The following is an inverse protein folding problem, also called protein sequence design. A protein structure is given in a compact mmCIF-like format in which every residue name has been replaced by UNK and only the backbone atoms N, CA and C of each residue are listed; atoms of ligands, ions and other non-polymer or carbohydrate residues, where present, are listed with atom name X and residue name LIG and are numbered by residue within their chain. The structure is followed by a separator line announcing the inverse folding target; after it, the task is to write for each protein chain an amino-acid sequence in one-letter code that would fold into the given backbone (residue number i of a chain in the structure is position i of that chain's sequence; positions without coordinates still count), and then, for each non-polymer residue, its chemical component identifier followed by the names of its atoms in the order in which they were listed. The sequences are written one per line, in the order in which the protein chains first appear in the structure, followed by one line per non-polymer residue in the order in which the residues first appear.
data_IF_837968244915
#
_entry.id   IF_837968244915
#
_cell.length_a   1.000
_cell.length_b   1.000
_cell.length_c   1.000
_cell.angle_alpha   90.00
_cell.angle_beta   90.00
_cell.angle_gamma   90.00
#
_symmetry.space_group_name_H-M   'P 1'
#
loop_
_entity.id
_entity.type
_entity.pdbx_description
1 polymer ?
#
# COMPACT_ATOMS: atom_id res chain seq x y z
N UNK A 1 -10.51 -0.81 -3.10
CA UNK A 1 -9.67 0.16 -2.24
C UNK A 1 -8.28 -1.20 -2.48
N UNK A 2 -7.12 -0.51 -2.23
CA UNK A 2 -5.85 -0.54 -2.80
C UNK A 2 -5.06 -1.73 -1.85
N UNK A 3 -4.37 -2.29 -2.01
CA UNK A 3 -3.38 -3.22 -1.19
C UNK A 3 -2.28 -2.99 -1.15
N UNK A 4 -1.10 -3.04 -0.27
CA UNK A 4 0.05 -3.35 -0.61
C UNK A 4 0.97 -4.94 -0.95
N UNK A 5 1.71 -4.67 -1.80
CA UNK A 5 2.20 -6.32 -1.67
C UNK A 5 3.34 -5.98 -1.43
N UNK A 6 4.58 -6.87 -0.96
CA UNK A 6 5.59 -7.04 -0.68
C UNK A 6 5.92 -7.61 -1.34
N UNK A 7 6.99 -6.73 -2.09
CA UNK A 7 8.04 -8.18 -3.54
C UNK A 7 9.44 -7.82 -3.51
N UNK A 8 10.57 -9.07 -3.85
CA UNK A 8 11.50 -8.69 -3.60
C UNK A 8 12.06 -8.28 -5.13
N UNK A 9 12.90 -7.59 -5.19
CA UNK A 9 13.43 -7.10 -6.75
C UNK A 9 15.31 -6.95 -6.64
N UNK A 10 15.70 -7.74 -8.07
CA UNK A 10 17.19 -7.45 -7.89
C UNK A 10 17.88 -6.07 -8.22
N UNK A 11 19.02 -6.38 -7.63
CA UNK A 11 19.31 -4.62 -7.36
C UNK A 11 19.63 -3.83 -9.13
N UNK A 12 19.86 -4.31 -10.20
CA UNK A 12 20.26 -4.02 -11.58
C UNK A 12 18.65 -3.58 -12.08
N UNK A 13 17.40 -4.13 -11.43
CA UNK A 13 16.41 -3.53 -11.88
C UNK A 13 15.50 -2.72 -10.77
N UNK A 14 15.97 -2.72 -9.82
CA UNK A 14 15.87 -1.75 -8.43
C UNK A 14 16.29 -0.64 -8.73
N UNK A 15 17.20 -0.36 -9.41
CA UNK A 15 18.06 0.85 -9.77
C UNK A 15 17.09 1.59 -11.06
N UNK A 16 16.85 0.33 -12.34
CA UNK A 16 15.89 1.04 -13.17
C UNK A 16 14.67 1.39 -12.76
N UNK A 17 13.89 0.62 -11.93
CA UNK A 17 12.99 0.91 -11.64
C UNK A 17 12.65 2.73 -10.57
N UNK A 18 13.97 2.59 -9.77
CA UNK A 18 14.14 4.40 -9.14
C UNK A 18 14.29 5.39 -10.16
N UNK A 19 15.05 5.05 -10.99
CA UNK A 19 15.21 5.88 -12.15
C UNK A 19 14.14 6.16 -13.55
N UNK A 20 13.67 5.78 -13.22
CA UNK A 20 12.02 5.38 -13.92
C UNK A 20 12.25 4.98 -15.14
N UNK A 21 13.50 3.95 -15.71
CA UNK A 21 13.68 3.00 -16.79
C UNK A 21 13.25 2.19 -16.99
N UNK A 22 13.02 1.85 -16.25
CA UNK A 22 11.83 0.69 -15.77
C UNK A 22 10.87 0.79 -15.13
N UNK A 23 9.42 1.14 -15.85
CA UNK A 23 8.21 1.38 -15.73
C UNK A 23 6.99 0.35 -15.59
N UNK A 24 7.42 -0.66 -15.30
CA UNK A 24 6.63 -2.29 -15.52
C UNK A 24 7.47 -3.27 -14.52
N UNK A 25 6.20 -4.04 -13.98
CA UNK A 25 6.90 -5.45 -13.73
C UNK A 25 6.44 -6.65 -14.03
N UNK A 26 7.61 -7.62 -14.56
CA UNK A 26 6.45 -8.77 -14.84
C UNK A 26 6.55 -9.83 -13.58
N UNK A 27 5.27 -10.41 -13.13
CA UNK A 27 5.21 -11.60 -12.37
C UNK A 27 3.98 -12.01 -12.57
N UNK A 28 4.10 -13.45 -11.74
CA UNK A 28 3.33 -14.30 -11.59
C UNK A 28 2.28 -13.88 -10.97
N UNK A 29 1.18 -14.39 -11.73
CA UNK A 29 -0.63 -13.48 -11.06
C UNK A 29 -0.74 -14.16 -9.99
N UNK A 30 -0.05 -14.52 -8.85
CA UNK A 30 -0.68 -15.17 -7.81
C UNK A 30 -1.23 -14.32 -6.38
N UNK A 31 -1.46 -13.62 -6.56
CA UNK A 31 -1.56 -12.46 -5.29
C UNK A 31 -2.85 -11.89 -6.13
N UNK A 32 -3.64 -11.89 -6.76
CA UNK A 32 -4.64 -11.27 -7.04
C UNK A 32 -4.57 -9.51 -7.26
N UNK A 33 -3.58 -8.93 -8.33
CA UNK A 33 -3.42 -7.93 -8.66
C UNK A 33 -4.06 -6.83 -9.18
N UNK A 34 -4.43 -5.89 -8.36
CA UNK A 34 -5.37 -5.22 -9.06
C UNK A 34 -5.05 -3.52 -9.44
N UNK A 35 -5.09 -2.87 -10.33
CA UNK A 35 -5.04 -1.69 -10.97
C UNK A 35 -5.24 -0.67 -9.71
N UNK A 36 -4.31 0.49 -9.24
CA UNK A 36 -4.16 0.74 -7.57
C UNK A 36 -3.74 0.70 -6.83
N UNK A 37 -3.58 -0.68 -6.55
CA UNK A 37 -2.51 -1.50 -5.61
C UNK A 37 -1.18 -0.89 -5.41
N UNK A 38 -0.40 -1.24 -3.98
CA UNK A 38 0.88 -0.85 -4.19
C UNK A 38 1.89 -1.54 -3.98
N UNK A 39 3.08 -1.63 -5.02
CA UNK A 39 4.03 -2.82 -5.08
C UNK A 39 5.13 -2.03 -4.06
N UNK A 40 5.82 -2.58 -3.05
CA UNK A 40 6.85 -2.58 -2.14
C UNK A 40 7.83 -3.34 -2.76
N UNK A 41 8.97 -2.32 -3.25
CA UNK A 41 9.53 -3.50 -4.30
C UNK A 41 11.14 -3.15 -3.19
N UNK A 42 11.12 -4.42 -2.70
CA UNK A 42 12.51 -4.39 -1.75
C UNK A 42 13.50 -5.35 -2.46
N UNK A 43 14.95 -4.39 -2.46
CA UNK A 43 15.85 -4.78 -2.82
C UNK A 43 16.66 -5.78 -2.45
N UNK A 44 16.50 -7.04 -3.02
CA UNK A 44 17.31 -8.12 -2.49
C UNK A 44 18.62 -8.53 -3.43
N UNK A 45 19.61 -9.20 -3.00
CA UNK A 45 21.09 -9.62 -3.90
C UNK A 45 21.50 -10.93 -2.83
N UNK A 46 21.32 -11.64 -4.08
CA UNK A 46 21.66 -13.26 -3.57
C UNK A 46 23.23 -13.12 -3.34
N UNK A 47 24.05 -12.27 -4.65
CA UNK A 47 25.60 -11.95 -3.98
C UNK A 47 26.35 -11.93 -2.80
N UNK A 48 25.80 -10.63 -2.34
CA UNK A 48 25.88 -10.18 -1.18
C UNK A 48 25.42 -9.88 0.02
N UNK A 49 25.57 -10.28 1.33
CA UNK A 49 25.05 -10.33 2.68
C UNK A 49 25.33 -9.04 3.30
N UNK A 50 24.14 -8.42 4.22
CA UNK A 50 23.97 -7.25 4.74
C UNK A 50 23.85 -7.91 5.82
N UNK A 51 24.11 -6.69 7.22
CA UNK A 51 23.70 -6.95 8.47
C UNK A 51 22.14 -6.39 9.16
N UNK A 52 21.36 -6.96 9.59
CA UNK A 52 20.44 -6.36 10.44
C UNK A 52 20.64 -5.05 11.97
N UNK A 53 19.96 -4.38 12.60
CA UNK A 53 20.39 -3.48 13.53
C UNK A 53 20.15 -4.84 14.72
N UNK A 54 19.90 -6.11 14.82
CA UNK A 54 20.25 -6.92 15.22
C UNK A 54 21.25 -7.46 15.31
N UNK A 55 21.93 -7.52 14.14
CA UNK A 55 23.53 -8.42 14.03
C UNK A 55 22.83 -9.70 13.06
N UNK A 56 21.76 -9.99 12.79
CA UNK A 56 21.28 -10.79 11.94
C UNK A 56 21.51 -10.72 10.68
N UNK A 57 22.18 -11.49 10.06
CA UNK A 57 22.49 -12.16 8.04
C UNK A 57 21.49 -11.95 7.55
N UNK A 58 21.42 -10.73 6.44
CA UNK A 58 20.28 -10.92 5.33
C UNK A 58 20.72 -10.46 4.04
N UNK A 59 20.08 -10.98 2.66
CA UNK A 59 20.17 -10.86 1.37
C UNK A 59 19.48 -9.47 1.28
N UNK A 60 18.94 -8.45 1.79
CA UNK A 60 18.54 -7.27 2.06
C UNK A 60 19.09 -5.93 2.38
N UNK A 61 19.36 -5.28 0.80
CA UNK A 61 20.12 -4.01 1.27
C UNK A 61 19.56 -3.17 2.08
N UNK A 62 18.29 -2.66 2.71
CA UNK A 62 17.47 -2.36 3.40
C UNK A 62 16.78 -1.29 2.31
N UNK A 63 17.14 -1.19 1.17
CA UNK A 63 16.56 -0.49 0.35
C UNK A 63 15.12 -0.97 -0.23
N UNK A 64 14.08 0.21 -0.18
CA UNK A 64 12.88 -0.25 -0.40
C UNK A 64 12.37 1.02 -1.34
N UNK A 65 11.14 0.39 -2.26
CA UNK A 65 10.74 1.42 -2.95
C UNK A 65 8.87 1.35 -3.48
N UNK A 66 8.32 2.23 -3.21
CA UNK A 66 6.84 2.36 -3.58
C UNK A 66 6.38 2.44 -4.88
N UNK A 67 5.64 1.52 -5.45
CA UNK A 67 5.04 2.15 -6.79
C UNK A 67 3.71 1.85 -7.12
N UNK A 68 2.62 2.61 -7.51
CA UNK A 68 1.62 2.29 -7.60
C UNK A 68 1.47 1.42 -9.12
N UNK A 69 -0.11 0.40 -9.10
CA UNK A 69 -0.03 -0.38 -10.39
C UNK A 69 -0.71 0.33 -10.95
N UNK A 70 -0.75 0.64 -12.27
CA UNK A 70 -1.57 2.02 -12.99
C UNK A 70 -2.73 0.91 -14.44
N UNK A 71 -1.76 0.05 -14.33
CA UNK A 71 -1.71 -1.12 -15.33
C UNK A 71 -1.89 -2.67 -15.37
N UNK A 72 -2.60 -3.86 -15.93
CA UNK A 72 -2.32 -4.99 -15.49
C UNK A 72 -2.51 -5.63 -17.17
N UNK A 73 -1.46 -5.89 -17.85
CA UNK A 73 -1.40 -6.82 -19.09
C UNK A 73 -1.63 -8.60 -18.69
N UNK A 74 -2.53 -8.96 -19.28
CA UNK A 74 -2.72 -10.45 -19.13
C UNK A 74 -2.85 -11.03 -20.16
N UNK A 75 -2.22 -12.13 -20.77
CA UNK A 75 -2.63 -12.75 -21.96
C UNK A 75 -3.38 -14.10 -21.59
N UNK A 76 -4.71 -14.35 -21.37
CA UNK A 76 -5.23 -15.36 -21.35
C UNK A 76 -5.50 -16.52 -22.37
N UNK A 77 -5.43 -15.97 -23.15
CA UNK A 77 -5.26 -17.30 -24.62
C UNK A 77 -3.97 -17.34 -24.78
N UNK A 78 -2.55 -16.67 -24.29
CA UNK A 78 -1.58 -17.21 -24.63
C UNK A 78 -1.22 -16.90 -26.20
N UNK A 79 -1.40 -15.69 -26.47
CA UNK A 79 -1.50 -15.27 -28.24
C UNK A 79 -0.82 -14.55 -28.43
N UNK A 80 -0.42 -13.48 -27.58
CA UNK A 80 0.71 -12.71 -27.48
C UNK A 80 1.94 -12.64 -26.47
N UNK A 81 2.25 -13.95 -26.39
CA UNK A 81 3.31 -14.48 -26.36
C UNK A 81 3.98 -14.54 -24.08
N UNK A 82 2.83 -14.08 -23.49
CA UNK A 82 3.17 -13.70 -21.97
C UNK A 82 2.35 -15.12 -21.90
N UNK A 83 2.81 -15.78 -20.85
CA UNK A 83 2.20 -17.03 -20.30
C UNK A 83 1.07 -16.41 -19.16
N UNK A 84 -0.07 -17.49 -19.26
CA UNK A 84 -1.19 -17.17 -18.98
C UNK A 84 -1.07 -16.83 -17.11
N UNK A 85 -0.35 -17.39 -16.36
CA UNK A 85 -0.16 -17.53 -14.96
C UNK A 85 0.86 -16.23 -14.69
N UNK A 86 1.45 -15.33 -15.60
CA UNK A 86 2.10 -14.04 -15.17
C UNK A 86 0.84 -12.68 -16.00
N UNK A 87 1.69 -11.94 -15.23
CA UNK A 87 0.83 -10.32 -15.45
C UNK A 87 2.37 -9.26 -15.72
N UNK A 88 2.03 -8.63 -16.70
CA UNK A 88 3.06 -6.92 -17.00
C UNK A 88 1.81 -6.23 -15.81
N UNK A 89 2.80 -5.76 -14.85
CA UNK A 89 2.14 -4.45 -14.22
C UNK A 89 2.73 -3.26 -14.32
N UNK A 90 1.97 -2.21 -14.99
CA UNK A 90 2.20 -1.38 -15.16
C UNK A 90 2.35 -0.35 -14.32
N UNK A 91 3.68 0.43 -13.57
CA UNK A 91 3.74 1.51 -12.29
C UNK A 91 3.76 2.71 -12.86
N UNK A 92 4.19 3.41 -11.58
CA UNK A 92 4.43 4.59 -11.57
C UNK A 92 4.70 5.03 -10.11
N UNK A 93 5.55 5.95 -9.77
CA UNK A 93 5.88 6.77 -8.35
C UNK A 93 4.33 6.96 -7.75
N UNK A 94 4.37 7.04 -6.23
CA UNK A 94 2.66 7.61 -5.44
C UNK A 94 3.29 8.89 -5.58
N UNK A 95 2.13 9.94 -6.41
CA UNK A 95 2.42 11.16 -6.47
C UNK A 95 1.43 11.58 -5.85
N UNK A 96 0.23 11.14 -5.31
CA UNK A 96 -0.77 11.26 -4.76
C UNK A 96 -1.35 10.53 -3.70
N UNK A 97 -1.77 10.47 -2.36
CA UNK A 97 -1.93 9.45 -1.62
C UNK A 97 -3.08 8.41 -2.04
N UNK A 98 -2.71 7.13 -1.63
CA UNK A 98 -3.43 6.25 -1.91
C UNK A 98 -3.99 5.53 -0.93
N UNK A 99 -5.13 5.68 -1.46
CA UNK A 99 -6.37 4.90 -0.39
C UNK A 99 -6.50 3.59 -0.05
N UNK A 100 -6.24 2.67 1.56
CA UNK A 100 -6.19 1.24 1.26
C UNK A 100 -7.44 0.64 2.03
N UNK A 101 -7.56 -0.43 2.31
CA UNK A 101 -8.23 -1.19 2.56
C UNK A 101 -7.83 -1.55 4.32
N UNK A 102 -8.62 -1.67 5.21
CA UNK A 102 -9.28 -1.74 6.60
C UNK A 102 -8.42 -3.53 6.80
N UNK A 103 -7.63 -3.45 7.50
CA UNK A 103 -7.26 -4.86 8.00
C UNK A 103 -8.59 -5.33 9.19
N UNK A 104 -9.08 -4.48 10.11
CA UNK A 104 -9.48 -4.70 11.08
C UNK A 104 -10.55 -4.83 10.14
N UNK A 105 -11.97 -5.56 10.94
CA UNK A 105 -13.63 -5.46 10.99
C UNK A 105 -13.97 -4.44 11.11
N UNK A 106 -14.31 -3.32 10.33
CA UNK A 106 -15.18 -2.15 10.35
C UNK A 106 -16.39 -2.34 10.00
N UNK A 107 -17.43 -1.23 10.97
CA UNK A 107 -18.58 -1.21 10.16
C UNK A 107 -18.43 0.14 9.46
N UNK A 108 -19.02 0.42 8.57
CA UNK A 108 -19.39 1.57 8.08
C UNK A 108 -20.46 2.73 8.10
N UNK A 109 -20.01 3.79 8.26
CA UNK A 109 -21.10 4.74 8.80
C UNK A 109 -21.28 5.43 7.32
N UNK A 110 -20.45 6.14 6.87
CA UNK A 110 -21.13 6.47 5.20
C UNK A 110 -20.57 7.76 4.75
N UNK A 111 -20.88 8.40 3.69
CA UNK A 111 -20.05 9.35 3.30
C UNK A 111 -19.88 10.58 4.31
N UNK A 112 -18.65 11.31 4.22
CA UNK A 112 -18.62 12.37 4.87
C UNK A 112 -17.73 13.29 3.71
N UNK A 113 -17.95 14.57 3.94
CA UNK A 113 -17.10 15.15 2.84
C UNK A 113 -15.77 15.61 3.88
N UNK A 114 -14.30 15.32 3.77
CA UNK A 114 -13.32 15.39 4.29
C UNK A 114 -12.45 16.49 3.16
N UNK A 115 -12.29 17.71 4.30
CA UNK A 115 -11.58 19.07 4.06
C UNK A 115 -10.25 18.88 3.62
N UNK A 116 -9.66 17.79 4.43
CA UNK A 116 -8.14 17.94 4.36
C UNK A 116 -7.75 16.43 2.85
N UNK A 117 -8.66 15.65 2.49
CA UNK A 117 -8.52 14.61 1.15
C UNK A 117 -9.45 16.00 0.33
N UNK A 118 -10.52 16.58 0.73
CA UNK A 118 -10.93 17.58 -0.36
C UNK A 118 -12.24 16.93 -1.14
N UNK A 119 -12.31 15.59 -1.13
CA UNK A 119 -13.57 15.21 -1.15
C UNK A 119 -14.79 14.72 -0.61
N UNK A 120 -15.76 14.17 -0.31
CA UNK A 120 -16.19 12.95 0.19
C UNK A 120 -15.47 11.21 0.34
N UNK A 121 -15.45 11.65 1.94
CA UNK A 121 -15.14 9.92 1.89
C UNK A 121 -16.01 8.74 2.82
N UNK A 122 -15.73 7.82 2.36
CA UNK A 122 -16.68 6.75 3.26
C UNK A 122 -15.78 6.63 4.69
N UNK A 123 -16.49 6.44 5.87
CA UNK A 123 -16.15 6.75 7.09
C UNK A 123 -16.35 5.45 7.94
N UNK A 124 -15.48 4.70 8.73
CA UNK A 124 -15.72 3.56 9.33
C UNK A 124 -15.61 3.43 10.59
N UNK A 125 -16.09 2.58 11.47
CA UNK A 125 -15.65 2.38 12.90
C UNK A 125 -15.24 0.95 13.66
N UNK A 126 -14.61 0.94 14.55
CA UNK A 126 -14.40 -0.94 14.63
C UNK A 126 -15.49 -1.57 15.07
N UNK A 127 -15.51 -2.78 14.63
CA UNK A 127 -16.82 -3.76 15.12
C UNK A 127 -16.70 -3.58 16.76
N UNK A 128 -17.60 -3.80 17.30
CA UNK A 128 -17.82 -4.27 18.64
C UNK A 128 -17.54 -2.73 19.50
N UNK A 129 -17.39 -1.56 19.65
CA UNK A 129 -16.98 -0.63 19.50
C UNK A 129 -18.19 0.74 19.56
N UNK A 130 -18.21 1.69 19.82
CA UNK A 130 -19.22 2.88 19.99
C UNK A 130 -18.35 3.80 19.34
N UNK A 131 -20.08 4.10 18.36
CA UNK A 131 -19.43 5.28 17.48
C UNK A 131 -19.30 6.46 17.58
N UNK A 132 -18.29 6.81 19.07
CA UNK A 132 -18.66 8.15 19.25
C UNK A 132 -17.61 8.89 17.90
N UNK A 133 -16.49 8.06 17.33
CA UNK A 133 -15.92 8.71 16.42
C UNK A 133 -16.14 7.68 15.07
N UNK A 134 -15.80 8.50 13.54
CA UNK A 134 -15.57 7.63 12.59
C UNK A 134 -14.08 7.80 11.98
N UNK A 135 -13.40 7.09 11.28
CA UNK A 135 -12.31 7.43 10.81
C UNK A 135 -12.56 7.09 8.92
N UNK A 136 -11.65 7.57 8.14
CA UNK A 136 -10.82 7.30 6.54
C UNK A 136 -10.56 5.81 6.63
N UNK A 137 -10.80 5.55 4.76
CA UNK A 137 -9.74 4.70 5.21
C UNK A 137 -8.76 5.14 5.11
N UNK A 138 -7.57 4.16 5.60
CA UNK A 138 -6.13 4.52 5.70
C UNK A 138 -5.42 4.95 4.52
N UNK A 139 -4.78 5.86 4.46
CA UNK A 139 -3.98 6.53 3.14
C UNK A 139 -2.54 5.99 3.39
N UNK A 140 -1.82 6.05 2.45
CA UNK A 140 -0.23 5.94 2.20
C UNK A 140 0.43 6.96 1.41
N UNK A 141 0.94 7.34 1.87
CA UNK A 141 2.18 8.70 1.24
C UNK A 141 3.23 8.17 0.27
N UNK A 142 3.85 9.48 -0.51
CA UNK A 142 5.06 9.10 -0.97
C UNK A 142 5.90 8.61 -0.16
N UNK A 143 5.95 8.64 0.87
CA UNK A 143 7.60 8.15 1.77
C UNK A 143 6.72 6.94 2.86
N UNK A 144 5.61 6.90 2.24
CA UNK A 144 5.35 5.27 3.07
C UNK A 144 4.80 5.19 4.15
N UNK A 145 4.45 6.56 5.07
CA UNK A 145 3.68 6.72 5.88
C UNK A 145 2.27 6.16 5.71
N UNK A 146 1.87 4.83 6.28
CA UNK A 146 0.20 5.27 6.74
C UNK A 146 -0.53 6.07 7.64
N UNK A 147 -1.48 6.44 7.48
CA UNK A 147 -2.28 7.33 8.54
C UNK A 147 -3.82 7.53 7.56
N UNK A 148 -4.58 8.39 9.05
CA UNK A 148 -6.00 8.02 8.74
C UNK A 148 -6.64 9.61 9.17
N UNK A 149 -7.55 10.48 8.67
CA UNK A 149 -8.57 11.66 9.46
C UNK A 149 -9.46 10.75 10.33
N UNK A 150 -9.54 11.57 11.06
CA UNK A 150 -10.74 10.96 12.03
C UNK A 150 -12.23 11.83 12.20
N UNK A 151 -13.53 11.79 12.32
CA UNK A 151 -14.16 12.71 12.48
C UNK A 151 -14.84 12.43 14.00
N UNK A 152 -15.32 13.42 14.46
CA UNK A 152 -15.97 13.54 15.94
C UNK A 152 -17.15 13.75 15.63
N UNK A 153 -18.45 12.87 15.83
CA UNK A 153 -19.71 12.99 15.77
C UNK A 153 -20.58 13.53 16.78
N UNK A 154 -19.80 13.72 18.13
CA UNK A 154 -20.39 14.29 19.05
C UNK A 154 -20.52 16.12 18.95
N UNK A 155 -19.29 16.43 18.54
CA UNK A 155 -18.51 17.69 18.33
C UNK A 155 -19.23 18.19 16.50
N UNK A 156 -19.38 17.25 15.30
CA UNK A 156 -19.88 17.80 14.68
C UNK A 156 -18.76 18.09 13.10
N UNK A 157 -17.54 17.23 13.55
CA UNK A 157 -16.11 17.98 12.52
C UNK A 157 -15.50 17.12 12.61
N UNK A 158 -14.28 17.43 11.78
CA UNK A 158 -12.93 16.62 11.65
C UNK A 158 -12.26 17.07 12.33
N UNK A 159 -11.17 16.08 13.19
CA UNK A 159 -10.07 16.74 13.76
C UNK A 159 -8.73 17.04 12.99
N UNK A 160 -8.84 18.35 13.59
CA UNK A 160 -7.44 19.15 12.76
C UNK A 160 -6.14 17.99 12.24
N UNK A 161 -5.94 17.33 13.34
CA UNK A 161 -4.72 16.59 13.50
C UNK A 161 -4.80 15.33 12.43
N UNK A 162 -3.87 14.78 11.72
CA UNK A 162 -3.24 13.30 10.97
C UNK A 162 -2.89 12.69 11.95
N UNK A 163 -3.54 11.29 11.81
CA UNK A 163 -3.65 9.90 12.96
C UNK A 163 -2.60 9.06 12.20
N UNK A 164 -0.85 9.24 12.24
CA UNK A 164 -0.22 8.38 12.00
C UNK A 164 -0.18 6.86 12.56
N UNK A 165 -0.11 5.80 11.83
CA UNK A 165 -0.43 5.09 11.77
C UNK A 165 0.58 4.17 12.33
N UNK A 166 1.51 3.81 11.12
CA UNK A 166 2.43 2.99 11.04
C UNK A 166 3.30 2.84 9.39
N UNK A 167 4.70 2.89 9.14
CA UNK A 167 4.86 2.61 8.41
C UNK A 167 4.52 1.06 7.67
N UNK A 168 4.39 1.58 5.97
CA UNK A 168 3.92 0.68 5.18
C UNK A 168 4.51 -0.86 5.39
N UNK A 169 5.39 -1.43 5.53
CA UNK A 169 6.61 -2.49 6.11
C UNK A 169 5.64 -2.94 6.91
N UNK A 170 5.52 -2.66 8.20
CA UNK A 170 4.58 -2.81 9.00
C UNK A 170 3.31 -2.78 9.12
N UNK A 171 2.39 -2.07 8.13
CA UNK A 171 1.14 -2.29 8.25
C UNK A 171 0.78 -3.60 6.88
N UNK A 172 1.90 -4.10 6.05
CA UNK A 172 1.23 -4.96 5.50
C UNK A 172 1.66 -6.47 6.29
N UNK A 173 1.95 -6.14 7.39
CA UNK A 173 2.14 -7.04 8.38
C UNK A 173 1.50 -7.25 9.47
N UNK A 174 0.65 -6.33 9.69
CA UNK A 174 -0.61 -6.10 10.84
C UNK A 174 -1.85 -7.05 10.04
N UNK A 175 -2.58 -8.10 11.36
CA UNK A 175 -3.21 -8.75 10.56
C UNK A 175 -4.49 -7.93 11.34
N UNK A 176 -4.53 -7.28 12.66
CA UNK A 176 -5.52 -6.45 13.03
C UNK A 176 -5.17 -5.32 13.60
N UNK A 177 -5.68 -4.37 13.41
CA UNK A 177 -5.23 -2.56 13.62
C UNK A 177 -6.42 -2.11 15.09
N UNK A 178 -6.00 -2.33 16.17
CA UNK A 178 -6.35 -2.20 17.66
C UNK A 178 -6.76 -0.47 17.87
N UNK A 179 -8.06 -0.15 17.65
CA UNK A 179 -8.46 1.19 17.70
C UNK A 179 -8.32 1.38 19.50
N UNK A 180 -7.42 2.00 20.05
CA UNK A 180 -7.15 2.59 21.71
C UNK A 180 -8.19 3.49 21.89
#
# INVERSE_FOLDING_TARGET
MSKIHELKILPQYFNAVREGKKTFELRKDDRGFQVGDVLMLKEFNLQEKYETIEGAETYFSGRKILRQITYILKDESESMGLNKEYAILGIKPIDEDVELEWKSDMNEWGAIYCPMIGKEVNTYWPNGTPCYDTVTNPLINEDGEVYYYKYDHDEGGWHEDVFSMCDAEEYVNLEEILFY
#
